data_IF_441958492438
#
_entry.id   IF_441958492438
#
_cell.length_a   1.000
_cell.length_b   1.000
_cell.length_c   1.000
_cell.angle_alpha   90.00
_cell.angle_beta   90.00
_cell.angle_gamma   90.00
#
_symmetry.space_group_name_H-M   'P 1'
#
loop_
_entity.id
_entity.type
_entity.pdbx_description
1 polymer ?
#
# COMPACT_ATOMS: atom_id res chain seq x y z
N UNK A 1 9.17 20.64 7.83
CA UNK A 1 8.38 21.75 8.21
C UNK A 1 9.89 22.31 9.02
N UNK A 2 9.92 23.65 8.88
CA UNK A 2 11.22 24.66 9.27
C UNK A 2 10.93 24.92 11.16
N UNK A 3 9.55 24.81 11.09
CA UNK A 3 9.17 25.21 12.86
C UNK A 3 8.12 23.91 13.24
N UNK A 4 8.06 23.07 13.85
CA UNK A 4 7.91 21.80 14.40
C UNK A 4 6.15 22.73 14.73
N UNK A 5 6.31 23.73 15.14
CA UNK A 5 4.91 23.95 15.86
C UNK A 5 3.62 23.94 14.62
N UNK A 6 4.17 23.71 13.37
CA UNK A 6 2.93 23.89 12.43
C UNK A 6 3.06 22.27 12.03
N UNK A 7 2.97 21.40 12.63
CA UNK A 7 3.05 19.89 12.19
C UNK A 7 1.30 19.72 12.28
N UNK A 8 0.88 19.84 13.35
CA UNK A 8 -0.76 20.31 13.46
C UNK A 8 -1.95 20.30 12.41
N UNK A 9 -1.70 21.93 11.95
CA UNK A 9 -1.80 22.62 10.63
C UNK A 9 -1.58 21.81 9.44
N UNK A 10 -0.01 21.33 9.36
CA UNK A 10 0.35 20.67 8.04
C UNK A 10 -0.47 19.45 8.03
N UNK A 11 -0.68 18.77 9.13
CA UNK A 11 -1.93 17.09 9.13
C UNK A 11 -2.95 17.36 8.71
N UNK A 12 -3.59 18.37 9.30
CA UNK A 12 -4.80 18.81 9.09
C UNK A 12 -5.31 19.16 7.46
N UNK A 13 -4.44 20.02 7.12
CA UNK A 13 -4.15 20.38 5.70
C UNK A 13 -4.07 19.51 4.74
N UNK A 14 -3.26 18.63 4.69
CA UNK A 14 -3.23 17.02 4.26
C UNK A 14 -3.95 16.06 4.09
N UNK A 15 -5.00 16.21 5.40
CA UNK A 15 -5.65 14.91 5.59
C UNK A 15 -6.90 15.35 5.04
N UNK A 16 -7.79 17.06 5.09
CA UNK A 16 -8.47 17.63 4.10
C UNK A 16 -8.33 17.24 2.99
N UNK A 17 -7.08 17.93 2.25
CA UNK A 17 -6.98 17.77 0.68
C UNK A 17 -7.01 15.92 -0.18
N UNK A 18 -6.36 14.85 0.90
CA UNK A 18 -6.50 13.62 0.79
C UNK A 18 -8.37 13.00 1.18
N UNK A 19 -8.87 13.59 1.86
CA UNK A 19 -10.08 13.03 1.52
C UNK A 19 -10.90 13.35 0.55
N UNK A 20 -10.89 15.14 0.38
CA UNK A 20 -11.40 15.35 -1.07
C UNK A 20 -10.85 14.79 -1.89
N UNK A 21 -9.51 14.32 -2.40
CA UNK A 21 -9.35 13.57 -3.62
C UNK A 21 -9.09 12.12 -3.54
N UNK A 22 -10.09 11.76 -2.40
CA UNK A 22 -9.54 10.09 -2.25
C UNK A 22 -11.51 10.03 -1.99
N UNK A 23 -12.35 11.19 -2.24
CA UNK A 23 -13.69 11.24 -1.47
C UNK A 23 -14.22 11.27 -3.28
N UNK A 24 -13.69 12.61 -3.60
CA UNK A 24 -15.05 12.94 -5.04
C UNK A 24 -14.60 12.53 -6.08
N UNK A 25 -13.24 12.07 -6.60
CA UNK A 25 -13.02 11.56 -8.27
C UNK A 25 -13.74 10.18 -8.11
N UNK A 26 -13.62 8.96 -6.68
CA UNK A 26 -14.54 7.91 -6.74
C UNK A 26 -15.68 8.02 -7.19
N UNK A 27 -16.08 9.39 -6.34
CA UNK A 27 -17.98 9.11 -6.52
C UNK A 27 -18.40 10.02 -7.33
N UNK A 28 -17.71 11.01 -8.39
CA UNK A 28 -18.08 11.00 -9.58
C UNK A 28 -17.76 9.93 -10.99
N UNK A 29 -17.03 9.09 -10.54
CA UNK A 29 -16.42 8.32 -11.75
C UNK A 29 -17.63 7.04 -11.05
N UNK A 30 -18.04 6.53 -9.89
CA UNK A 30 -18.99 5.22 -9.64
C UNK A 30 -20.87 6.28 -10.40
N UNK A 31 -21.14 7.45 -10.37
CA UNK A 31 -22.20 7.89 -11.02
C UNK A 31 -21.95 7.67 -12.17
N UNK A 32 -20.82 7.84 -12.80
CA UNK A 32 -20.84 7.73 -14.42
C UNK A 32 -21.00 6.61 -15.33
N UNK A 33 -19.65 5.66 -14.68
CA UNK A 33 -19.56 4.09 -14.84
C UNK A 33 -20.45 3.26 -14.66
N UNK A 34 -21.19 3.58 -13.19
CA UNK A 34 -22.01 2.58 -12.48
C UNK A 34 -21.38 1.31 -11.90
N UNK A 35 -22.23 0.14 -11.57
CA UNK A 35 -22.15 -0.93 -10.69
C UNK A 35 -20.92 -1.57 -10.91
N UNK A 36 -21.07 -1.43 -12.48
CA UNK A 36 -19.78 -2.59 -13.45
C UNK A 36 -18.72 -2.12 -13.86
N UNK A 37 -17.62 -0.96 -12.68
CA UNK A 37 -16.97 -0.37 -13.27
C UNK A 37 -15.41 -1.28 -12.38
N UNK A 38 -14.86 -1.83 -13.24
CA UNK A 38 -13.55 -1.82 -13.50
C UNK A 38 -12.34 -1.89 -12.50
N UNK A 39 -12.13 -2.10 -11.85
CA UNK A 39 -10.96 -1.75 -10.67
C UNK A 39 -9.17 -1.72 -11.57
N UNK A 40 -8.59 -0.93 -12.46
CA UNK A 40 -8.85 0.68 -11.67
C UNK A 40 -9.85 0.98 -12.96
N UNK A 41 -10.72 2.20 -12.16
CA UNK A 41 -11.88 3.14 -13.02
C UNK A 41 -11.17 3.36 -14.26
N UNK A 42 -10.24 3.92 -14.65
CA UNK A 42 -9.86 3.92 -15.98
C UNK A 42 -9.84 2.98 -17.31
N UNK A 43 -9.93 1.72 -16.48
CA UNK A 43 -9.78 0.48 -17.34
C UNK A 43 -11.60 0.76 -18.05
N UNK A 44 -12.58 1.42 -17.31
CA UNK A 44 -13.94 1.34 -17.97
C UNK A 44 -14.36 2.14 -18.97
N UNK A 45 -13.04 3.32 -19.13
CA UNK A 45 -13.63 4.29 -20.56
C UNK A 45 -14.04 3.53 -21.21
N UNK A 46 -14.54 3.85 -22.45
CA UNK A 46 -15.71 3.37 -23.66
C UNK A 46 -14.80 3.77 -24.73
N UNK A 47 -13.63 5.24 -24.95
CA UNK A 47 -13.08 5.25 -25.56
C UNK A 47 -11.15 5.59 -25.87
N UNK A 48 -11.13 4.21 -26.46
CA UNK A 48 -9.60 4.36 -26.75
C UNK A 48 -8.71 5.58 -26.31
N UNK A 49 -9.01 6.54 -26.72
CA UNK A 49 -8.27 7.62 -26.69
C UNK A 49 -8.06 8.11 -26.00
N UNK A 50 -8.78 7.94 -24.44
CA UNK A 50 -9.04 8.32 -23.68
C UNK A 50 -8.33 7.51 -22.44
N UNK A 51 -8.62 6.15 -22.95
CA UNK A 51 -7.89 4.98 -22.03
C UNK A 51 -6.60 5.25 -22.61
N UNK A 52 -5.78 5.55 -23.07
CA UNK A 52 -4.49 5.44 -23.73
C UNK A 52 -3.74 6.69 -23.15
N UNK A 53 -4.35 7.43 -23.28
CA UNK A 53 -3.93 8.92 -22.32
C UNK A 53 -3.67 8.95 -20.81
N UNK A 54 -5.11 8.18 -20.35
CA UNK A 54 -4.84 8.11 -19.04
C UNK A 54 -3.95 7.38 -18.65
N UNK A 55 -3.72 6.35 -19.21
CA UNK A 55 -2.50 5.07 -18.89
C UNK A 55 -0.94 5.97 -18.98
N UNK A 56 -1.09 6.56 -20.59
CA UNK A 56 0.41 7.57 -20.70
C UNK A 56 0.78 8.35 -19.21
N UNK A 57 -0.48 9.21 -18.64
CA UNK A 57 -0.02 10.10 -17.46
C UNK A 57 0.38 9.13 -16.20
N UNK A 58 -0.29 7.51 -15.86
CA UNK A 58 -0.58 7.45 -14.83
C UNK A 58 1.06 6.36 -14.97
N UNK A 59 1.59 6.07 -16.19
CA UNK A 59 2.98 5.12 -16.26
C UNK A 59 4.26 5.83 -15.65
N UNK A 60 4.54 7.14 -16.08
CA UNK A 60 5.17 8.09 -15.23
C UNK A 60 5.09 7.96 -13.85
N UNK A 61 4.60 8.40 -13.16
CA UNK A 61 4.65 8.41 -11.72
C UNK A 61 4.91 6.99 -11.33
N UNK A 62 4.15 5.86 -11.86
CA UNK A 62 4.15 4.44 -11.46
C UNK A 62 5.64 4.05 -11.32
N UNK A 63 6.27 4.73 -12.38
CA UNK A 63 7.48 3.68 -12.82
C UNK A 63 8.72 4.57 -11.36
N UNK A 64 8.36 5.95 -11.10
CA UNK A 64 8.99 6.90 -10.30
C UNK A 64 9.49 6.00 -9.01
N UNK A 65 7.71 5.71 -8.64
CA UNK A 65 7.56 5.22 -7.34
C UNK A 65 7.78 3.74 -6.90
N UNK A 66 7.66 2.99 -8.27
CA UNK A 66 8.34 1.27 -8.16
C UNK A 66 9.76 1.27 -8.18
N UNK A 67 10.20 2.65 -8.62
CA UNK A 67 12.00 2.58 -8.46
C UNK A 67 12.34 2.93 -7.31
N UNK A 68 11.76 3.93 -6.64
CA UNK A 68 12.10 4.30 -4.88
C UNK A 68 11.98 2.95 -3.88
N UNK A 69 11.19 2.80 -4.27
CA UNK A 69 10.58 1.31 -3.44
C UNK A 69 11.39 0.39 -3.08
N UNK A 70 11.61 0.19 -4.49
CA UNK A 70 12.83 -1.17 -4.84
C UNK A 70 14.74 -0.77 -4.53
N UNK A 71 14.79 0.81 -4.63
CA UNK A 71 15.54 1.25 -4.13
C UNK A 71 15.47 1.32 -2.45
N UNK A 72 14.48 1.74 -1.91
CA UNK A 72 14.55 1.57 -0.25
C UNK A 72 14.66 0.14 0.26
N UNK A 73 14.41 -0.65 -0.40
CA UNK A 73 13.96 -1.93 -0.11
C UNK A 73 15.31 -2.38 -0.46
N UNK A 74 16.20 -2.49 -1.64
CA UNK A 74 17.27 -2.90 -1.82
C UNK A 74 18.41 -2.48 -1.03
N UNK A 75 18.89 -0.90 -0.17
CA UNK A 75 19.19 -0.53 0.98
C UNK A 75 19.23 -1.17 1.69
N UNK A 76 17.97 -1.43 2.07
CA UNK A 76 17.77 -2.05 3.91
C UNK A 76 18.38 -3.59 3.74
N UNK A 77 17.74 -4.28 2.79
CA UNK A 77 18.48 -5.23 2.42
C UNK A 77 19.84 -5.36 3.05
N UNK A 78 20.78 -4.56 1.68
CA UNK A 78 22.34 -4.32 1.67
C UNK A 78 22.59 -3.67 2.90
N UNK A 79 21.79 -2.96 3.71
CA UNK A 79 22.20 -2.49 4.95
C UNK A 79 22.67 -3.99 5.93
N UNK A 80 21.27 -4.61 6.08
CA UNK A 80 21.20 -5.45 6.79
C UNK A 80 22.65 -6.89 6.42
N UNK A 81 22.54 -7.41 5.37
CA UNK A 81 23.63 -8.03 4.76
C UNK A 81 25.09 -7.47 4.80
N UNK A 82 25.47 -6.35 4.44
CA UNK A 82 26.38 -5.94 4.08
C UNK A 82 27.31 -4.89 5.46
N UNK A 83 26.76 -4.69 6.33
CA UNK A 83 26.72 -3.56 7.27
C UNK A 83 27.72 -3.48 8.41
N UNK A 84 28.36 -4.27 8.43
CA UNK A 84 29.65 -4.75 9.19
C UNK A 84 30.74 -4.64 8.66
N UNK A 85 30.66 -5.24 7.26
CA UNK A 85 32.14 -5.15 6.07
C UNK A 85 32.34 -3.59 5.68
N UNK A 86 33.80 -3.83 5.19
CA UNK A 86 34.65 -3.03 4.88
C UNK A 86 34.40 -2.59 3.31
N UNK A 87 33.25 -3.33 3.07
CA UNK A 87 32.95 -3.35 1.64
C UNK A 87 31.49 -2.21 1.55
N UNK A 88 31.14 -1.98 2.59
CA UNK A 88 29.96 -0.64 2.60
C UNK A 88 30.06 0.76 2.58
N UNK A 89 31.41 1.15 2.78
CA UNK A 89 32.47 2.25 1.95
C UNK A 89 33.36 2.18 0.98
N UNK A 90 33.66 1.34 0.54
CA UNK A 90 34.52 1.48 -0.85
C UNK A 90 33.92 0.84 -1.57
N UNK A 91 33.83 1.57 -2.76
CA UNK A 91 33.22 1.26 -4.19
C UNK A 91 33.87 0.16 -5.12
N UNK A 92 33.98 -1.40 -4.14
CA UNK A 92 34.41 -2.83 -4.45
C UNK A 92 33.21 -3.50 -5.83
N UNK A 93 33.87 -3.57 -6.79
CA UNK A 93 33.38 -4.23 -7.91
C UNK A 93 32.37 -5.53 -6.57
N UNK A 94 32.87 -6.56 -5.93
CA UNK A 94 31.62 -6.98 -5.30
C UNK A 94 30.28 -6.27 -4.83
N UNK A 95 30.76 -5.13 -3.66
CA UNK A 95 29.76 -4.07 -3.35
C UNK A 95 28.29 -3.50 -4.85
N UNK A 96 29.12 -3.24 -5.91
CA UNK A 96 28.07 -3.62 -6.93
C UNK A 96 27.60 -4.62 -7.94
N UNK A 97 28.11 -5.68 -7.34
CA UNK A 97 27.35 -6.82 -7.76
C UNK A 97 26.81 -7.54 -6.66
N UNK A 98 26.59 -7.59 -5.84
CA UNK A 98 25.43 -7.70 -4.69
C UNK A 98 24.47 -6.53 -4.44
N UNK A 99 24.67 -5.51 -4.94
CA UNK A 99 23.51 -4.51 -5.17
C UNK A 99 22.74 -4.77 -6.29
N UNK A 100 23.69 -5.10 -7.28
CA UNK A 100 22.79 -4.90 -8.50
C UNK A 100 22.06 -6.49 -8.76
N UNK A 101 22.99 -7.45 -8.12
CA UNK A 101 21.60 -8.42 -7.39
C UNK A 101 20.65 -8.98 -6.81
N UNK A 102 20.66 -8.03 -5.90
CA UNK A 102 19.22 -7.68 -5.00
C UNK A 102 18.47 -6.65 -5.45
N UNK A 103 18.91 -5.98 -6.17
CA UNK A 103 17.73 -5.05 -7.65
C UNK A 103 17.30 -6.07 -8.37
N UNK A 104 18.19 -6.54 -9.19
CA UNK A 104 17.28 -8.13 -10.02
C UNK A 104 16.24 -8.35 -9.74
N UNK A 105 16.50 -9.26 -7.85
CA UNK A 105 15.85 -10.35 -6.99
C UNK A 105 14.21 -9.40 -6.54
N UNK A 106 14.35 -8.23 -6.51
CA UNK A 106 13.43 -7.64 -6.14
C UNK A 106 12.76 -6.95 -7.44
N UNK A 107 12.85 -6.73 -8.42
CA UNK A 107 12.44 -6.55 -10.05
C UNK A 107 11.56 -7.87 -10.38
N UNK A 108 12.55 -9.23 -10.13
CA UNK A 108 11.84 -10.32 -10.62
C UNK A 108 10.68 -10.73 -9.48
N UNK A 109 11.03 -10.67 -8.49
CA UNK A 109 10.11 -11.29 -7.09
C UNK A 109 8.64 -10.03 -8.02
N UNK A 110 8.66 -8.83 -8.34
CA UNK A 110 7.98 -7.91 -8.46
C UNK A 110 7.14 -8.24 -10.19
N UNK A 111 7.77 -8.74 -10.64
CA UNK A 111 7.47 -9.71 -12.17
C UNK A 111 6.76 -10.49 -11.90
N UNK A 112 6.91 -12.05 -11.49
CA UNK A 112 6.31 -13.00 -10.87
C UNK A 112 4.94 -12.60 -10.03
N UNK A 113 4.82 -11.41 -9.80
CA UNK A 113 3.64 -11.13 -8.72
C UNK A 113 2.66 -10.41 -10.03
N UNK A 114 3.49 -9.54 -10.59
CA UNK A 114 2.60 -9.04 -12.11
C UNK A 114 1.67 -10.10 -12.50
N UNK A 115 2.33 -11.12 -13.00
CA UNK A 115 2.33 -12.58 -13.72
C UNK A 115 0.55 -13.56 -13.21
N UNK A 116 1.02 -13.47 -12.00
CA UNK A 116 0.29 -14.04 -10.84
C UNK A 116 -1.15 -13.99 -10.76
N UNK A 117 -0.98 -12.46 -10.54
CA UNK A 117 -2.43 -12.11 -9.53
C UNK A 117 -3.27 -11.73 -10.90
N UNK A 118 -4.78 -12.80 -10.46
CA UNK A 118 -5.76 -12.21 -11.50
C UNK A 118 -6.37 -10.94 -11.16
N UNK A 119 -6.51 -10.76 -10.49
CA UNK A 119 -7.23 -8.97 -10.01
C UNK A 119 -6.39 -8.28 -9.62
N UNK A 120 -6.25 -6.83 -9.67
CA UNK A 120 -5.62 -5.96 -8.88
C UNK A 120 -5.92 -5.35 -7.57
N UNK A 121 -7.22 -5.74 -7.43
CA UNK A 121 -8.87 -5.39 -6.52
C UNK A 121 -8.30 -5.89 -5.43
N UNK A 122 -8.00 -7.25 -5.25
CA UNK A 122 -8.22 -8.36 -4.39
C UNK A 122 -6.95 -8.40 -3.40
N UNK A 123 -5.78 -8.31 -4.49
CA UNK A 123 -4.45 -8.32 -4.06
C UNK A 123 -4.36 -6.87 -3.08
N UNK A 124 -4.79 -5.70 -3.59
CA UNK A 124 -4.28 -4.92 -2.85
C UNK A 124 -5.58 -4.39 -1.77
N UNK A 125 -6.93 -5.28 -1.53
CA UNK A 125 -7.89 -5.25 -0.60
C UNK A 125 -6.43 -6.64 0.48
N UNK A 126 -6.20 -7.60 0.04
CA UNK A 126 -4.97 -8.77 0.65
C UNK A 126 -3.72 -7.72 1.44
N UNK A 127 -3.26 -7.04 0.59
CA UNK A 127 -2.10 -6.39 1.14
C UNK A 127 -2.62 -4.70 2.35
N UNK A 128 -3.77 -4.42 2.19
CA UNK A 128 -4.16 -3.67 3.57
C UNK A 128 -4.86 -4.43 4.59
N UNK A 129 -5.18 -5.26 4.26
CA UNK A 129 -5.81 -6.32 5.36
C UNK A 129 -4.20 -6.42 6.59
N UNK A 130 -3.70 -7.22 5.80
CA UNK A 130 -2.43 -7.62 6.01
C UNK A 130 -1.42 -6.50 6.74
N UNK A 131 -1.00 -4.89 6.28
CA UNK A 131 0.08 -4.81 6.06
C UNK A 131 -0.27 -3.41 6.86
N UNK A 132 -2.01 -2.60 5.91
CA UNK A 132 -2.71 -1.38 6.88
C UNK A 132 -3.08 -1.33 8.19
N UNK A 133 -3.29 -2.81 8.37
CA UNK A 133 -4.32 -3.16 9.85
C UNK A 133 -3.40 -2.90 10.72
N UNK A 134 -1.88 -3.27 10.78
CA UNK A 134 -0.92 -3.33 11.73
C UNK A 134 -0.35 -2.08 11.80
N UNK A 135 0.44 -1.17 10.46
CA UNK A 135 0.55 0.27 10.99
C UNK A 135 -0.44 0.66 11.18
N UNK A 136 -1.20 1.26 9.94
CA UNK A 136 -2.31 2.23 10.56
C UNK A 136 -3.17 2.41 11.54
N UNK A 137 -3.61 0.92 12.37
CA UNK A 137 -4.66 0.60 13.55
C UNK A 137 -4.05 0.27 15.08
N UNK A 138 -3.28 -0.91 14.67
CA UNK A 138 -2.61 -1.76 15.17
C UNK A 138 -1.53 -0.85 16.04
N UNK A 139 -0.70 -0.69 15.68
CA UNK A 139 0.78 0.28 15.74
C UNK A 139 0.32 1.48 16.63
N UNK A 140 -0.53 2.25 15.75
CA UNK A 140 -0.61 3.50 16.98
C UNK A 140 -1.43 3.54 17.89
N UNK A 141 -2.46 2.41 18.03
CA UNK A 141 -3.22 2.32 18.92
C UNK A 141 -2.37 1.95 20.08
N UNK A 142 -1.32 1.10 20.60
CA UNK A 142 -0.56 0.79 21.60
C UNK A 142 0.56 1.78 21.66
N UNK A 143 1.07 2.03 20.62
CA UNK A 143 1.99 3.63 20.70
C UNK A 143 1.47 4.56 21.63
N UNK A 144 -0.62 4.73 21.91
CA UNK A 144 -0.72 5.56 22.57
C UNK A 144 -1.17 5.53 23.78
N UNK A 145 -1.43 3.74 23.93
CA UNK A 145 -1.30 3.42 25.33
C UNK A 145 0.54 3.73 25.82
N UNK A 146 1.01 3.28 25.15
CA UNK A 146 3.07 3.24 26.02
C UNK A 146 2.93 4.50 26.46
N UNK A 147 2.49 5.64 25.39
CA UNK A 147 3.17 7.03 25.90
C UNK A 147 1.88 8.03 26.93
N UNK A 148 1.17 6.96 27.46
CA UNK A 148 0.26 7.80 28.27
C UNK A 148 -0.10 7.04 29.75
N UNK A 149 1.04 6.13 29.67
CA UNK A 149 1.21 4.98 31.15
C UNK A 149 1.13 5.57 32.39
N UNK A 150 0.09 5.27 33.08
CA UNK A 150 -0.30 5.78 34.17
C UNK A 150 -1.71 6.90 34.50
N UNK A 151 -1.87 7.56 33.21
CA UNK A 151 -2.85 8.47 33.41
C UNK A 151 -4.19 8.43 32.29
N UNK A 152 -4.41 7.23 32.07
CA UNK A 152 -5.58 6.53 31.38
C UNK A 152 -6.30 7.12 31.40
N UNK A 153 -6.58 7.17 32.74
CA UNK A 153 -8.07 7.10 33.41
C UNK A 153 -8.14 8.70 34.24
N UNK A 154 -7.10 9.74 33.92
CA UNK A 154 -7.27 10.89 35.09
C UNK A 154 -7.88 12.00 34.68
N UNK A 155 -9.12 11.86 33.75
CA UNK A 155 -9.76 12.87 33.77
C UNK A 155 -10.55 11.71 32.43
N UNK A 156 -11.80 13.03 32.34
CA UNK A 156 -13.14 12.28 31.35
C UNK A 156 -13.01 12.41 29.78
N UNK A 157 -12.38 13.54 29.43
CA UNK A 157 -11.30 13.56 28.08
C UNK A 157 -10.47 12.67 27.59
N UNK A 158 -9.26 12.18 28.46
CA UNK A 158 -8.22 10.77 28.74
C UNK A 158 -9.21 9.61 28.55
N UNK A 159 -9.81 9.11 29.72
CA UNK A 159 -10.99 8.21 29.15
C UNK A 159 -11.62 8.03 28.10
N UNK A 160 -12.02 9.11 27.45
CA UNK A 160 -13.23 8.91 26.04
C UNK A 160 -11.59 8.64 25.07
N UNK A 161 -10.48 9.32 24.87
CA UNK A 161 -9.30 8.73 23.99
C UNK A 161 -9.02 7.96 23.93
N UNK A 162 -8.64 7.19 25.69
CA UNK A 162 -8.44 6.15 25.76
C UNK A 162 -9.20 4.63 24.76
N UNK A 163 -10.88 4.66 25.33
CA UNK A 163 -11.87 4.17 24.91
C UNK A 163 -11.57 4.26 22.87
N UNK A 164 -11.52 5.26 22.46
CA UNK A 164 -11.44 5.66 21.04
C UNK A 164 -10.24 4.48 20.66
N UNK A 165 -8.96 4.98 21.12
CA UNK A 165 -7.79 3.44 20.63
C UNK A 165 -8.22 2.37 21.24
N UNK A 166 -8.89 1.58 21.71
CA UNK A 166 -9.44 0.80 22.11
C UNK A 166 -9.87 0.03 21.61
N UNK A 167 -11.04 0.76 20.72
CA UNK A 167 -11.83 0.88 19.95
C UNK A 167 -11.50 0.49 18.39
N UNK A 168 -10.12 1.63 17.85
CA UNK A 168 -9.72 1.27 16.47
C UNK A 168 -8.27 0.22 16.74
N UNK A 169 -7.81 -0.31 17.41
CA UNK A 169 -7.09 -1.73 18.08
C UNK A 169 -8.22 -2.53 17.41
N UNK A 170 -9.11 -2.71 18.41
CA UNK A 170 -10.53 -3.96 18.21
C UNK A 170 -10.73 -3.94 16.50
N UNK A 171 -11.08 -2.61 16.07
CA UNK A 171 -11.35 -2.46 13.98
C UNK A 171 -9.83 -2.83 13.82
N UNK A 172 -8.46 -2.47 13.73
CA UNK A 172 -7.39 -3.00 13.43
C UNK A 172 -7.04 -5.13 13.24
N UNK A 173 -7.68 -5.12 14.40
CA UNK A 173 -7.97 -6.68 14.71
C UNK A 173 -8.88 -7.63 13.76
N UNK A 174 -9.91 -7.10 13.82
CA UNK A 174 -10.84 -7.00 12.57
C UNK A 174 -10.98 -7.15 11.12
N UNK A 175 -9.91 -6.33 11.03
CA UNK A 175 -9.35 -5.79 9.47
C UNK A 175 -8.39 -7.23 8.87
N UNK A 176 -7.21 -7.14 10.30
CA UNK A 176 -6.66 -8.49 9.93
C UNK A 176 -6.87 -9.97 9.88
N UNK A 177 -7.87 -9.86 10.67
CA UNK A 177 -8.83 -11.64 10.98
C UNK A 177 -9.37 -11.64 9.68
N UNK A 178 -10.74 -11.02 10.24
CA UNK A 178 -12.01 -11.57 8.94
C UNK A 178 -11.64 -11.18 7.91
N UNK A 179 -11.18 -9.64 7.51
CA UNK A 179 -10.74 -8.80 6.56
C UNK A 179 -9.76 -9.78 5.49
N UNK A 180 -8.72 -9.83 6.53
CA UNK A 180 -7.74 -10.82 5.33
C UNK A 180 -7.97 -12.19 4.65
N UNK A 181 -8.67 -13.01 5.58
CA UNK A 181 -9.89 -14.27 5.41
C UNK A 181 -10.71 -13.86 4.02
N UNK A 182 -11.56 -12.92 4.28
CA UNK A 182 -12.59 -12.67 3.16
C UNK A 182 -11.21 -12.07 1.57
N UNK A 183 -10.56 -11.63 1.89
CA UNK A 183 -9.59 -11.38 0.87
C UNK A 183 -8.65 -12.89 -0.09
N UNK A 184 -8.26 -13.36 1.17
CA UNK A 184 -8.17 -15.05 0.53
C UNK A 184 -9.02 -15.39 0.00
N UNK A 185 -10.13 -15.79 0.07
CA UNK A 185 -11.48 -16.62 -0.57
C UNK A 185 -11.26 -16.20 -1.68
N UNK A 186 -11.74 -14.74 -1.86
CA UNK A 186 -12.26 -13.92 -3.09
C UNK A 186 -11.29 -14.63 -4.04
N UNK A 187 -9.94 -14.18 -3.53
CA UNK A 187 -8.26 -14.73 -4.46
C UNK A 187 -9.18 -16.45 -5.27
N UNK A 188 -9.12 -17.12 -4.42
CA UNK A 188 -9.46 -18.63 -4.30
C UNK A 188 -10.57 -19.10 -5.10
N UNK A 189 -11.82 -17.82 -5.32
CA UNK A 189 -12.91 -17.89 -6.03
C UNK A 189 -12.35 -17.29 -7.34
N UNK A 190 -11.80 -16.64 -7.06
CA UNK A 190 -11.30 -15.71 -8.78
C UNK A 190 -10.21 -17.09 -9.58
N UNK A 191 -9.34 -17.89 -8.60
CA UNK A 191 -8.72 -18.58 -9.13
C UNK A 191 -9.89 -20.15 -9.75
N UNK A 192 -10.99 -20.19 -8.72
CA UNK A 192 -11.75 -21.53 -9.14
C UNK A 192 -12.69 -21.58 -10.57
N UNK A 193 -12.76 -20.30 -11.12
CA UNK A 193 -13.66 -19.88 -12.16
C UNK A 193 -12.66 -19.73 -13.49
N UNK A 194 -13.45 -20.43 -14.89
CA UNK A 194 -12.27 -20.67 -15.89
C UNK A 194 -10.77 -19.74 -15.44
N UNK A 195 -9.91 -20.01 -15.39
CA UNK A 195 -8.88 -19.13 -15.16
C UNK A 195 -7.89 -19.36 -16.78
N UNK A 196 -7.54 -18.10 -17.22
CA UNK A 196 -6.67 -18.16 -18.25
C UNK A 196 -4.97 -18.48 -17.66
N UNK A 197 -4.47 -19.16 -18.62
CA UNK A 197 -2.78 -19.74 -17.60
C UNK A 197 -2.21 -18.42 -17.10
N UNK A 198 -1.13 -18.74 -16.44
CA UNK A 198 -0.60 -17.49 -15.91
C UNK A 198 0.27 -17.71 -16.92
N UNK A 199 0.96 -16.35 -17.46
CA UNK A 199 2.07 -16.01 -18.43
C UNK A 199 1.01 -16.33 -19.78
N UNK A 200 -0.45 -15.80 -19.87
CA UNK A 200 -1.15 -15.20 -21.19
C UNK A 200 -0.17 -14.40 -21.92
N UNK A 201 0.17 -14.09 -23.09
CA UNK A 201 0.11 -12.83 -24.07
C UNK A 201 -1.28 -12.09 -23.88
N UNK A 202 -2.36 -12.55 -23.23
CA UNK A 202 -3.52 -11.73 -22.83
C UNK A 202 -3.36 -10.69 -22.23
N UNK A 203 -4.11 -9.35 -22.22
CA UNK A 203 -4.24 -8.21 -21.20
C UNK A 203 -5.10 -9.07 -19.70
N UNK A 204 -4.57 -9.52 -18.73
CA UNK A 204 -4.62 -9.85 -17.39
C UNK A 204 -5.47 -8.17 -16.20
N UNK A 205 -5.32 -7.04 -17.28
CA UNK A 205 -5.25 -5.75 -16.50
C UNK A 205 -6.98 -5.48 -15.71
N UNK A 206 -7.24 -5.88 -16.49
CA UNK A 206 -9.34 -5.59 -16.54
C UNK A 206 -10.09 -7.10 -16.52
#
# INVERSE_FOLDING_TARGET
MEKPQDFPKALAVLTAISCILFVVPPAIGFRYLGQYSTAPAFGSLGSIAYKKASFGFVIVPTLIIGVIYANVTAKLIYTKTMGTSRHAHSNTAIGWGVWGLIMVGVWLLGFVFAEIIPSMGDFLSLLSAAFDSFFGFIYFAIAYWQLNRGSLFAGLGKTTLTLLNVFIFGVGLFILGPGLYAAVEAIIDDYSTAVTPAFTCANMAI
#
